data_IF_928392501219
#
_entry.id   IF_928392501219
#
_cell.length_a   1.000
_cell.length_b   1.000
_cell.length_c   1.000
_cell.angle_alpha   90.00
_cell.angle_beta   90.00
_cell.angle_gamma   90.00
#
_symmetry.space_group_name_H-M   'P 1'
#
loop_
_entity.id
_entity.type
_entity.pdbx_description
1 polymer ?
#
# COMPACT_ATOMS: atom_id res chain seq x y z
N UNK A 1 1.18 52.34 2.80
CA UNK A 1 0.61 51.47 3.71
C UNK A 1 0.92 50.48 3.15
N UNK A 2 2.17 49.49 3.59
CA UNK A 2 2.79 48.36 2.92
C UNK A 2 2.46 46.81 3.20
N UNK A 3 2.16 46.53 1.94
CA UNK A 3 2.27 45.37 1.42
C UNK A 3 2.23 44.09 2.45
N UNK A 4 0.82 43.49 2.84
CA UNK A 4 1.12 42.06 3.18
C UNK A 4 1.26 40.74 2.15
N UNK A 5 2.65 40.63 2.04
CA UNK A 5 3.30 39.25 1.73
C UNK A 5 3.00 38.44 2.20
N UNK A 6 1.57 37.33 1.69
CA UNK A 6 1.52 36.17 2.11
C UNK A 6 2.38 35.72 1.29
N UNK A 7 3.35 34.80 1.84
CA UNK A 7 4.68 34.19 2.38
C UNK A 7 4.32 32.83 2.10
N UNK A 8 4.45 32.06 1.03
CA UNK A 8 4.03 30.57 0.82
C UNK A 8 5.33 30.18 1.36
N UNK A 9 5.45 29.70 2.79
CA UNK A 9 6.10 29.06 3.58
C UNK A 9 6.11 27.64 2.83
N UNK A 10 6.67 27.11 1.96
CA UNK A 10 7.36 25.76 1.76
C UNK A 10 7.89 24.94 3.15
N UNK A 11 8.37 25.24 4.01
CA UNK A 11 8.61 24.96 5.62
C UNK A 11 7.25 24.20 6.22
N UNK A 12 5.74 24.61 5.89
CA UNK A 12 4.89 24.42 6.63
C UNK A 12 4.27 23.15 6.22
N UNK A 13 3.95 22.55 4.53
CA UNK A 13 4.26 21.12 4.84
C UNK A 13 4.76 20.26 4.86
N UNK A 14 5.84 20.30 5.34
CA UNK A 14 6.89 19.42 5.91
C UNK A 14 6.26 19.08 7.35
N UNK A 15 5.44 19.70 7.98
CA UNK A 15 4.77 19.16 9.39
C UNK A 15 4.54 18.23 9.83
N UNK A 16 3.10 18.08 8.86
CA UNK A 16 1.77 17.35 8.79
C UNK A 16 2.88 16.00 8.51
N UNK A 17 3.37 15.66 8.07
CA UNK A 17 3.81 14.47 7.63
C UNK A 17 4.78 13.61 8.51
N UNK A 18 5.20 14.07 9.99
CA UNK A 18 5.99 13.98 10.71
C UNK A 18 5.96 13.44 12.03
N UNK A 19 4.26 13.14 12.24
CA UNK A 19 4.45 12.20 13.47
C UNK A 19 3.90 10.44 12.93
N UNK A 20 4.29 9.87 12.59
CA UNK A 20 3.87 8.28 12.11
C UNK A 20 5.22 7.72 12.36
N UNK A 21 5.60 7.04 13.05
CA UNK A 21 6.54 5.82 13.64
C UNK A 21 7.95 5.91 12.42
N UNK A 22 8.48 7.17 12.90
CA UNK A 22 10.30 7.60 12.38
C UNK A 22 11.38 6.69 13.18
N UNK A 23 11.21 5.19 12.83
CA UNK A 23 12.44 4.61 13.32
C UNK A 23 13.87 5.11 13.60
N UNK A 24 13.76 6.23 12.47
CA UNK A 24 15.25 6.63 11.73
C UNK A 24 15.07 8.27 12.62
N UNK A 25 16.42 8.63 12.67
CA UNK A 25 16.81 9.73 13.12
C UNK A 25 16.11 11.15 12.23
N UNK A 26 15.34 11.96 12.70
CA UNK A 26 14.93 13.44 12.09
C UNK A 26 16.17 13.92 11.11
N UNK A 27 17.05 13.81 11.11
CA UNK A 27 18.52 14.21 10.17
C UNK A 27 18.42 13.43 8.79
N UNK A 28 18.25 12.17 9.01
CA UNK A 28 18.03 11.32 8.26
C UNK A 28 17.11 10.92 7.11
N UNK A 29 15.80 11.89 7.06
CA UNK A 29 14.67 11.50 6.65
C UNK A 29 14.07 10.11 6.67
N UNK A 30 12.79 10.02 5.31
CA UNK A 30 12.18 8.76 5.72
C UNK A 30 13.01 7.41 4.69
N UNK A 31 13.05 6.33 4.78
CA UNK A 31 13.81 5.70 4.08
C UNK A 31 13.52 5.57 2.95
N UNK A 32 13.87 5.67 2.08
CA UNK A 32 13.50 5.41 0.46
C UNK A 32 14.13 4.54 -0.53
N UNK A 33 14.41 3.51 -1.30
CA UNK A 33 15.00 2.93 -1.63
C UNK A 33 15.08 3.08 -3.05
N UNK A 34 16.40 3.56 -3.10
CA UNK A 34 17.15 4.33 -4.41
C UNK A 34 16.84 3.43 -5.69
N UNK A 35 16.69 2.14 -5.35
CA UNK A 35 16.54 1.47 -7.27
C UNK A 35 14.45 1.73 -7.09
N UNK A 36 13.88 1.85 -6.08
CA UNK A 36 12.55 1.64 -6.31
C UNK A 36 12.41 3.24 -6.92
N UNK A 37 12.77 3.79 -6.32
CA UNK A 37 12.98 5.68 -6.88
C UNK A 37 13.52 6.02 -8.45
N UNK A 38 14.39 5.70 -8.52
CA UNK A 38 15.13 5.65 -10.18
C UNK A 38 13.91 4.54 -11.00
N UNK A 39 13.59 3.98 -10.62
CA UNK A 39 12.04 2.96 -11.39
C UNK A 39 10.69 3.75 -11.17
N UNK A 40 10.40 4.56 -10.37
CA UNK A 40 9.09 5.47 -10.16
C UNK A 40 9.22 6.14 -10.95
N UNK A 41 10.43 6.99 -11.26
CA UNK A 41 10.42 8.44 -11.84
C UNK A 41 11.03 8.32 -13.74
N UNK A 42 11.04 6.56 -13.82
CA UNK A 42 11.11 6.22 -14.94
C UNK A 42 9.61 5.81 -15.85
N UNK A 43 9.04 5.67 -14.72
CA UNK A 43 7.79 4.88 -15.24
C UNK A 43 6.50 5.81 -15.23
N UNK A 44 5.13 5.66 -16.08
CA UNK A 44 4.33 6.42 -16.18
C UNK A 44 3.28 6.33 -14.85
N UNK A 45 2.30 6.82 -14.19
CA UNK A 45 1.08 5.96 -12.94
C UNK A 45 0.25 5.57 -13.98
N UNK A 46 0.07 6.25 -15.34
CA UNK A 46 -0.80 5.52 -16.31
C UNK A 46 -0.70 3.96 -17.21
N UNK A 47 0.83 3.60 -16.90
CA UNK A 47 1.19 2.28 -17.42
C UNK A 47 0.83 1.61 -16.32
N UNK A 48 0.08 0.27 -17.42
CA UNK A 48 0.44 -0.95 -16.92
C UNK A 48 0.77 -1.85 -15.63
N UNK A 49 2.25 -1.02 -15.69
CA UNK A 49 3.32 -1.75 -15.24
C UNK A 49 3.47 -2.30 -14.13
N UNK A 50 3.87 -3.06 -13.80
CA UNK A 50 3.75 -3.30 -12.31
C UNK A 50 5.21 -3.24 -11.70
N UNK A 51 6.01 -2.38 -10.86
CA UNK A 51 7.06 -1.98 -10.52
C UNK A 51 7.51 -2.98 -9.18
N UNK A 52 7.73 -4.25 -9.72
CA UNK A 52 8.80 -5.42 -8.37
C UNK A 52 9.72 -4.68 -7.48
N UNK A 53 9.43 -4.90 -6.01
CA UNK A 53 10.36 -4.38 -5.45
C UNK A 53 10.40 -5.59 -3.76
N UNK A 54 11.65 -5.34 -3.25
CA UNK A 54 12.09 -6.30 -2.11
C UNK A 54 12.17 -5.36 -0.90
N UNK A 55 12.16 -4.18 -1.05
CA UNK A 55 12.47 -2.93 0.04
C UNK A 55 11.25 -3.07 0.85
N UNK A 56 10.50 -3.77 1.59
CA UNK A 56 9.64 -3.84 2.44
C UNK A 56 9.58 -2.97 3.31
N UNK A 57 10.65 -2.28 3.71
CA UNK A 57 11.28 -1.23 4.57
C UNK A 57 11.04 0.03 4.17
N UNK A 58 11.03 0.18 3.04
CA UNK A 58 10.74 1.69 1.79
C UNK A 58 9.70 2.36 2.65
N UNK A 59 9.39 3.71 3.17
CA UNK A 59 8.21 4.35 3.49
C UNK A 59 7.56 4.80 1.93
N UNK A 60 6.15 4.67 2.19
CA UNK A 60 5.70 5.23 0.42
C UNK A 60 5.74 6.73 0.76
N UNK A 61 6.26 7.11 -0.19
CA UNK A 61 6.30 8.69 -0.56
C UNK A 61 5.05 9.31 -1.19
N UNK A 62 4.82 10.76 -1.48
CA UNK A 62 3.89 10.81 -2.19
C UNK A 62 3.80 10.81 -4.05
N UNK A 63 5.40 10.78 -4.12
CA UNK A 63 5.46 10.87 -5.09
C UNK A 63 4.83 9.02 -6.19
N UNK A 64 4.78 8.31 -5.10
CA UNK A 64 4.15 6.72 -5.74
C UNK A 64 2.64 6.60 -5.66
N UNK A 65 2.20 7.56 -5.43
CA UNK A 65 0.63 7.46 -5.36
C UNK A 65 0.45 7.08 -7.14
N UNK A 66 -0.61 6.43 -7.02
CA UNK A 66 -1.42 6.21 -7.92
C UNK A 66 -0.41 4.84 -9.06
N UNK A 67 1.00 4.34 -8.29
CA UNK A 67 1.84 3.21 -8.99
C UNK A 67 1.18 1.80 -8.59
N UNK A 68 1.17 1.11 -9.25
CA UNK A 68 1.17 -0.25 -8.91
C UNK A 68 2.29 -0.93 -8.48
N UNK A 69 2.76 -1.13 -7.00
CA UNK A 69 4.03 -2.05 -6.55
C UNK A 69 3.89 -3.46 -6.24
N UNK A 70 5.01 -4.28 -6.85
CA UNK A 70 4.67 -5.43 -6.53
C UNK A 70 5.54 -5.59 -5.48
N UNK A 71 5.03 -6.41 -3.90
CA UNK A 71 6.06 -5.82 -2.89
C UNK A 71 6.20 -7.51 -2.26
N UNK A 72 7.15 -8.24 -2.59
CA UNK A 72 7.37 -9.51 -2.34
C UNK A 72 7.38 -9.82 -1.07
N UNK A 73 6.25 -10.93 -0.41
CA UNK A 73 5.76 -11.27 0.51
C UNK A 73 7.03 -12.35 1.67
N UNK A 74 8.02 -12.99 0.30
CA UNK A 74 8.83 -13.86 0.71
C UNK A 74 8.63 -15.40 0.12
N UNK A 75 7.68 -15.35 -1.25
CA UNK A 75 7.10 -16.07 -1.82
C UNK A 75 6.74 -15.65 -3.03
N UNK A 76 5.21 -14.75 -3.33
CA UNK A 76 5.51 -14.39 -4.23
C UNK A 76 5.32 -12.41 -4.05
N UNK A 77 4.85 -12.09 -5.03
CA UNK A 77 4.86 -10.23 -5.30
C UNK A 77 3.43 -10.03 -4.97
N UNK A 78 3.20 -9.22 -4.11
CA UNK A 78 1.89 -9.11 -4.25
C UNK A 78 1.57 -7.49 -4.88
N UNK A 79 0.64 -7.45 -5.51
CA UNK A 79 0.64 -5.92 -5.98
C UNK A 79 -0.44 -5.05 -5.51
N UNK A 80 0.03 -4.29 -4.99
CA UNK A 80 -0.67 -3.34 -4.27
C UNK A 80 -0.92 -1.76 -5.22
N UNK A 81 -1.79 -1.23 -5.62
CA UNK A 81 -2.18 -0.06 -5.80
C UNK A 81 -2.11 1.27 -4.64
N UNK A 82 -1.14 2.04 -4.77
CA UNK A 82 -1.26 3.08 -3.51
C UNK A 82 -1.63 3.92 -3.87
N UNK A 83 -2.65 4.41 -2.55
CA UNK A 83 -3.37 5.67 -2.55
C UNK A 83 -2.57 6.42 -2.01
N UNK A 84 -3.37 7.49 -1.74
CA UNK A 84 -2.67 9.06 -0.32
C UNK A 84 -2.84 8.77 0.67
N UNK A 85 -4.28 8.16 1.52
CA UNK A 85 -3.89 7.10 2.49
C UNK A 85 -2.97 6.13 2.98
N UNK A 86 -2.16 5.67 2.41
CA UNK A 86 -1.23 5.06 2.31
C UNK A 86 0.48 5.42 2.93
N UNK A 87 0.36 6.88 2.54
CA UNK A 87 1.57 7.75 2.16
C UNK A 87 2.26 7.87 3.72
N UNK A 88 3.51 8.02 4.13
CA UNK A 88 3.86 7.77 5.28
C UNK A 88 4.04 6.11 6.03
N UNK A 89 3.31 5.11 5.46
CA UNK A 89 3.48 4.07 5.84
C UNK A 89 4.38 2.79 5.35
N UNK A 90 5.02 2.05 5.98
CA UNK A 90 5.54 1.06 4.76
C UNK A 90 5.48 -0.02 3.72
N UNK A 91 5.83 0.21 2.67
CA UNK A 91 5.60 -0.92 1.96
C UNK A 91 5.18 -2.21 2.03
N UNK A 92 5.92 -2.38 3.32
CA UNK A 92 6.02 -4.32 3.94
C UNK A 92 4.42 -4.21 4.69
N UNK A 93 3.76 -3.31 4.62
CA UNK A 93 2.39 -3.10 5.99
C UNK A 93 1.32 -3.84 4.97
N UNK A 94 1.31 -3.26 3.70
CA UNK A 94 0.53 -3.86 2.35
C UNK A 94 0.73 -5.11 2.11
N UNK A 95 2.28 -6.00 2.71
CA UNK A 95 2.13 -7.64 2.29
C UNK A 95 2.61 -7.84 3.78
N UNK A 96 1.24 -8.86 3.36
CA UNK A 96 0.80 -9.90 4.52
C UNK A 96 2.03 -11.21 4.29
N UNK A 97 3.27 -11.67 4.96
CA UNK A 97 3.79 -12.41 4.94
C UNK A 97 3.04 -13.82 5.79
N UNK A 98 2.55 -14.45 6.41
CA UNK A 98 1.62 -15.28 7.02
C UNK A 98 0.40 -14.93 6.69
N UNK A 99 -0.46 -16.31 6.03
CA UNK A 99 -1.46 -17.22 5.89
C UNK A 99 -2.44 -16.52 7.36
N UNK A 100 -3.77 -15.71 7.16
CA UNK A 100 -4.52 -15.86 8.21
C UNK A 100 -4.90 -17.38 8.62
N UNK A 101 -4.89 -18.44 9.80
CA UNK A 101 -4.80 -19.54 9.97
C UNK A 101 -6.54 -19.18 11.07
N UNK A 102 -7.84 -19.71 10.57
CA UNK A 102 -8.71 -19.14 11.51
C UNK A 102 -8.45 -20.64 12.39
N UNK A 103 -8.70 -20.33 14.03
CA UNK A 103 -8.51 -21.14 14.90
C UNK A 103 -9.94 -21.69 15.16
N UNK A 104 -10.16 -23.11 13.60
CA UNK A 104 -11.93 -23.53 13.84
C UNK A 104 -11.80 -24.78 14.20
N UNK A 105 -12.12 -24.61 15.69
CA UNK A 105 -12.64 -26.05 16.32
C UNK A 105 -13.80 -26.82 15.32
N UNK A 106 -13.79 -27.74 15.48
CA UNK A 106 -14.92 -28.44 14.27
C UNK A 106 -15.72 -27.85 14.15
N UNK A 107 -16.51 -26.94 15.37
CA UNK A 107 -17.82 -26.42 15.36
C UNK A 107 -17.64 -25.37 14.56
N UNK A 108 -17.13 -24.65 14.45
CA UNK A 108 -17.23 -23.41 14.00
C UNK A 108 -17.36 -23.59 12.00
N UNK A 109 -16.32 -24.47 11.81
CA UNK A 109 -16.40 -25.39 10.15
C UNK A 109 -18.18 -25.51 10.02
N UNK A 110 -18.86 -26.60 10.84
CA UNK A 110 -19.91 -26.55 10.65
C UNK A 110 -21.38 -25.55 10.58
N UNK A 111 -20.45 -24.60 11.46
CA UNK A 111 -21.77 -23.64 11.22
C UNK A 111 -21.40 -22.79 10.12
N UNK A 112 -20.21 -22.31 9.44
CA UNK A 112 -19.95 -21.58 8.61
C UNK A 112 -20.00 -22.35 7.34
N UNK A 113 -20.66 -23.82 7.38
CA UNK A 113 -21.31 -24.62 6.52
C UNK A 113 -22.82 -24.58 5.84
N UNK A 114 -23.07 -24.24 7.30
CA UNK A 114 -24.79 -24.38 7.23
C UNK A 114 -25.12 -22.77 6.93
N UNK A 115 -24.31 -21.81 6.93
CA UNK A 115 -24.80 -20.64 6.61
C UNK A 115 -23.86 -19.95 5.46
N UNK A 116 -24.01 -20.78 4.32
CA UNK A 116 -23.23 -20.62 3.07
C UNK A 116 -24.80 -20.54 2.59
N UNK A 117 -25.13 -19.35 1.68
CA UNK A 117 -26.47 -19.30 1.00
C UNK A 117 -26.01 -19.65 -0.37
N UNK A 118 -26.84 -21.39 -0.29
CA UNK A 118 -26.73 -22.12 -1.98
C UNK A 118 -26.91 -21.08 -3.19
N UNK A 119 -26.16 -20.91 -3.88
CA UNK A 119 -25.88 -20.35 -5.16
C UNK A 119 -27.40 -20.65 -6.32
N UNK A 120 -28.20 -19.75 -6.43
CA UNK A 120 -29.33 -20.30 -7.46
C UNK A 120 -28.76 -21.19 -8.71
N UNK A 121 -28.83 -22.35 -8.92
CA UNK A 121 -28.55 -22.61 -10.10
C UNK A 121 -29.16 -21.81 -11.44
N UNK A 122 -28.26 -21.21 -11.94
CA UNK A 122 -28.42 -20.73 -13.48
C UNK A 122 -29.14 -21.89 -14.39
N UNK A 123 -30.44 -20.75 -14.94
CA UNK A 123 -31.06 -21.22 -15.58
C UNK A 123 -31.00 -22.36 -16.89
N UNK A 124 -31.17 -23.34 -17.25
CA UNK A 124 -30.48 -24.39 -18.55
C UNK A 124 -31.85 -23.54 -19.81
N UNK A 125 -30.97 -22.63 -20.87
CA UNK A 125 -32.28 -22.13 -22.01
C UNK A 125 -32.07 -23.37 -22.88
N UNK A 126 -32.74 -24.01 -22.46
CA UNK A 126 -33.19 -24.98 -23.95
C UNK A 126 -33.36 -23.94 -25.24
N UNK A 127 -32.94 -24.45 -26.45
CA UNK A 127 -33.42 -24.10 -27.83
C UNK A 127 -33.86 -25.11 -28.21
#
# INVERSE_FOLDING_TARGET
MLSGAKTNNARDATKHITAHNMTRSLKKGPYIDERLQKKILKSDPASSDTIKTWARRAVITPEMVGFKIGVHNGKDHVIVRITEEMVGHKLGEFSQTRKFVKHGGKLQRAVEQDAAPKAAPAATTPK
#
